data_IF_611171714020
#
_entry.id   IF_611171714020
#
_cell.length_a   1.000
_cell.length_b   1.000
_cell.length_c   1.000
_cell.angle_alpha   90.00
_cell.angle_beta   90.00
_cell.angle_gamma   90.00
#
_symmetry.space_group_name_H-M   'P 1'
#
loop_
_entity.id
_entity.type
_entity.pdbx_description
1 polymer ?
#
# COMPACT_ATOMS: atom_id res chain seq x y z
N UNK A 1 8.97 -2.52 -33.20
CA UNK A 1 10.55 -2.12 -32.37
C UNK A 1 10.24 -2.73 -31.12
N UNK A 2 11.64 -2.95 -30.44
CA UNK A 2 12.00 -3.53 -29.20
C UNK A 2 11.08 -3.20 -27.69
N UNK A 3 10.02 -4.20 -27.36
CA UNK A 3 9.28 -3.97 -26.55
C UNK A 3 9.84 -4.10 -25.00
N UNK A 4 10.58 -4.50 -25.14
CA UNK A 4 12.00 -4.74 -23.93
C UNK A 4 12.95 -3.80 -23.60
N UNK A 5 12.77 -3.33 -22.06
CA UNK A 5 14.09 -1.73 -21.89
C UNK A 5 15.23 -2.89 -22.01
N UNK A 6 16.29 -1.81 -21.09
CA UNK A 6 17.23 -2.81 -20.49
C UNK A 6 17.79 -4.30 -20.22
N UNK A 7 16.69 -4.19 -19.38
CA UNK A 7 16.41 -5.52 -18.47
C UNK A 7 15.34 -6.52 -18.94
N UNK A 8 14.73 -6.17 -20.30
CA UNK A 8 13.75 -6.73 -21.18
C UNK A 8 12.80 -6.41 -20.30
N UNK A 9 10.91 -6.87 -20.91
CA UNK A 9 9.78 -6.91 -20.39
C UNK A 9 9.85 -7.78 -19.30
N UNK A 10 8.69 -7.36 -17.94
CA UNK A 10 8.56 -7.87 -17.91
C UNK A 10 7.16 -8.99 -17.44
N UNK A 11 6.39 -8.13 -18.82
CA UNK A 11 5.11 -8.98 -18.60
C UNK A 11 5.21 -9.97 -20.43
N UNK A 12 4.88 -11.21 -19.85
CA UNK A 12 4.81 -12.22 -20.76
C UNK A 12 3.94 -11.63 -21.82
N UNK A 13 4.21 -12.42 -23.24
CA UNK A 13 3.02 -12.25 -24.11
C UNK A 13 1.89 -12.48 -23.78
N UNK A 14 1.67 -14.08 -23.43
CA UNK A 14 0.58 -14.49 -22.81
C UNK A 14 0.26 -13.21 -21.30
N UNK A 15 0.94 -12.52 -20.75
CA UNK A 15 0.34 -12.00 -19.60
C UNK A 15 -0.12 -10.72 -20.38
N UNK A 16 0.17 -10.22 -21.29
CA UNK A 16 -0.51 -9.18 -22.34
C UNK A 16 -1.90 -9.57 -22.98
N UNK A 17 -1.94 -10.80 -23.07
CA UNK A 17 -3.22 -11.51 -23.62
C UNK A 17 -4.45 -11.80 -22.61
N UNK A 18 -3.68 -11.81 -21.64
CA UNK A 18 -4.55 -11.89 -20.42
C UNK A 18 -5.35 -10.58 -19.60
N UNK A 19 -4.64 -10.08 -19.59
CA UNK A 19 -4.61 -8.06 -19.56
C UNK A 19 -6.12 -7.43 -19.77
N UNK A 20 -5.91 -8.02 -21.63
CA UNK A 20 -7.09 -7.74 -22.42
C UNK A 20 -8.36 -8.33 -21.97
N UNK A 21 -8.37 -9.17 -20.95
CA UNK A 21 -9.79 -9.71 -20.22
C UNK A 21 -9.51 -9.44 -18.57
N UNK A 22 -8.87 -8.99 -18.42
CA UNK A 22 -8.86 -8.35 -16.72
C UNK A 22 -9.92 -7.26 -16.50
N UNK A 23 -10.74 -7.36 -15.18
CA UNK A 23 -11.71 -6.88 -14.92
C UNK A 23 -11.65 -6.14 -13.67
N UNK A 24 -11.60 -5.25 -13.23
CA UNK A 24 -11.39 -4.86 -11.59
C UNK A 24 -12.34 -5.40 -11.07
N UNK A 25 -12.41 -5.87 -9.91
CA UNK A 25 -12.98 -6.10 -8.78
C UNK A 25 -12.77 -5.69 -7.22
N UNK A 26 -13.59 -4.46 -6.98
CA UNK A 26 -12.84 -3.87 -5.66
C UNK A 26 -13.72 -4.39 -4.34
N UNK A 27 -12.82 -4.90 -3.24
CA UNK A 27 -13.18 -5.70 -2.48
C UNK A 27 -14.45 -4.78 -1.22
N UNK A 28 -15.00 -3.97 -1.74
CA UNK A 28 -16.19 -3.40 -0.43
C UNK A 28 -15.43 -2.03 -0.14
N UNK A 29 -16.44 -1.32 0.63
CA UNK A 29 -16.42 -0.44 1.14
C UNK A 29 -16.38 0.40 2.45
N UNK A 30 -15.26 0.85 3.33
CA UNK A 30 -15.73 1.12 4.38
C UNK A 30 -16.82 2.36 5.01
N UNK A 31 -17.21 2.39 6.18
CA UNK A 31 -18.24 3.52 6.72
C UNK A 31 -17.99 4.79 6.06
N UNK A 32 -16.30 5.10 6.56
CA UNK A 32 -15.58 6.68 5.98
C UNK A 32 -15.54 6.46 4.63
N UNK A 33 -15.77 6.04 3.90
CA UNK A 33 -15.60 5.73 2.13
C UNK A 33 -17.19 6.02 1.81
N UNK A 34 -17.89 5.28 2.40
CA UNK A 34 -19.63 5.87 2.24
C UNK A 34 -19.67 7.99 2.69
N UNK A 35 -19.18 7.85 4.10
CA UNK A 35 -19.36 8.84 4.16
C UNK A 35 -18.58 9.72 3.17
N UNK A 36 -17.32 9.83 3.09
CA UNK A 36 -16.39 10.73 1.90
C UNK A 36 -17.11 11.19 0.36
N UNK A 37 -17.65 9.66 0.03
CA UNK A 37 -18.62 9.53 -1.44
C UNK A 37 -18.84 10.44 -1.86
N UNK A 38 -20.16 11.18 -1.34
CA UNK A 38 -20.63 12.44 -1.81
C UNK A 38 -19.69 13.68 -2.22
N UNK A 39 -18.66 13.60 -1.03
CA UNK A 39 -17.66 14.61 -1.26
C UNK A 39 -16.92 14.48 -2.78
N UNK A 40 -16.67 13.09 -2.94
CA UNK A 40 -15.56 12.21 -4.41
C UNK A 40 -16.52 12.40 -5.36
N UNK A 41 -17.79 12.28 -5.48
CA UNK A 41 -18.76 12.57 -6.19
C UNK A 41 -18.89 14.14 -6.45
N UNK A 42 -19.12 15.13 -6.08
CA UNK A 42 -19.43 16.28 -6.30
C UNK A 42 -18.25 16.90 -7.01
N UNK A 43 -16.72 16.40 -6.28
CA UNK A 43 -15.60 16.81 -6.96
C UNK A 43 -15.12 16.32 -8.32
N UNK A 44 -16.08 14.89 -8.47
CA UNK A 44 -15.57 14.07 -9.61
C UNK A 44 -16.77 14.87 -10.81
N UNK A 45 -17.64 15.34 -10.82
CA UNK A 45 -18.91 15.92 -11.45
C UNK A 45 -18.23 17.21 -11.64
N UNK A 46 -17.43 18.24 -11.19
CA UNK A 46 -16.60 19.26 -11.76
C UNK A 46 -15.66 19.09 -12.27
N UNK A 47 -14.97 18.24 -12.27
CA UNK A 47 -13.79 18.00 -13.34
C UNK A 47 -14.15 18.14 -14.45
N UNK A 48 -12.81 18.37 -15.62
CA UNK A 48 -13.40 18.62 -17.31
C UNK A 48 -13.21 17.43 -17.56
N UNK A 49 -14.15 17.18 -18.58
CA UNK A 49 -13.95 15.87 -19.36
C UNK A 49 -12.77 15.44 -20.12
N UNK A 50 -11.87 16.22 -20.70
CA UNK A 50 -10.61 15.99 -21.38
C UNK A 50 -9.69 15.80 -19.82
N UNK A 51 -9.71 15.92 -18.89
CA UNK A 51 -8.73 15.52 -17.98
C UNK A 51 -8.72 13.71 -17.12
N UNK A 52 -7.79 13.61 -18.44
CA UNK A 52 -7.29 12.12 -17.83
C UNK A 52 -7.25 11.84 -16.01
N UNK A 53 -7.85 10.53 -15.59
CA UNK A 53 -7.78 10.00 -15.06
C UNK A 53 -6.24 9.72 -13.93
N UNK A 54 -5.21 9.42 -15.26
CA UNK A 54 -4.26 9.39 -14.56
C UNK A 54 -3.35 10.78 -14.36
N UNK A 55 -3.70 11.42 -14.60
CA UNK A 55 -3.13 12.69 -14.64
C UNK A 55 -3.49 13.34 -13.51
N UNK A 56 -4.55 13.23 -12.52
CA UNK A 56 -5.24 13.11 -11.42
C UNK A 56 -4.29 12.77 -10.77
N UNK A 57 -3.85 11.27 -10.76
CA UNK A 57 -2.71 10.24 -10.04
C UNK A 57 -1.71 10.90 -9.92
N UNK A 58 -1.27 11.29 -10.82
CA UNK A 58 -0.14 12.27 -10.88
C UNK A 58 0.08 13.11 -9.99
N UNK A 59 -1.13 13.99 -10.52
CA UNK A 59 -1.28 15.35 -9.40
C UNK A 59 -1.21 15.20 -7.76
N UNK A 60 -1.90 13.78 -7.80
CA UNK A 60 -2.09 13.37 -6.25
C UNK A 60 -0.90 12.85 -5.46
N UNK A 61 0.26 12.44 -6.31
CA UNK A 61 1.35 11.25 -5.95
C UNK A 61 2.23 12.75 -6.27
N UNK A 62 2.19 14.04 -6.92
CA UNK A 62 3.10 15.16 -6.67
C UNK A 62 2.83 15.53 -5.34
N UNK A 63 1.90 15.28 -4.67
CA UNK A 63 1.32 15.96 -3.08
C UNK A 63 2.15 15.34 -2.47
N UNK A 64 1.74 13.79 -2.47
CA UNK A 64 2.38 13.14 -1.71
C UNK A 64 4.30 12.87 -1.36
N UNK A 65 4.39 12.86 -2.68
CA UNK A 65 6.32 13.31 -2.77
C UNK A 65 6.67 14.74 -2.15
N UNK A 66 5.85 15.81 -2.38
CA UNK A 66 5.85 17.05 -1.69
C UNK A 66 5.94 16.88 0.14
N UNK A 67 4.99 16.02 -0.17
CA UNK A 67 5.29 15.86 2.05
C UNK A 67 6.39 15.32 1.97
N UNK A 68 6.59 14.07 1.65
CA UNK A 68 8.15 13.61 1.82
C UNK A 68 9.09 14.08 1.32
N UNK A 69 9.06 15.75 0.48
CA UNK A 69 10.33 16.20 0.39
C UNK A 69 10.16 17.43 1.78
N UNK A 70 9.24 17.88 1.88
CA UNK A 70 9.01 18.73 3.50
C UNK A 70 9.78 18.07 4.29
N UNK A 71 9.44 16.52 4.88
CA UNK A 71 9.93 15.75 6.21
C UNK A 71 11.50 15.57 5.45
N UNK A 72 11.68 15.26 4.73
CA UNK A 72 13.40 14.91 4.43
C UNK A 72 14.11 16.42 4.22
N UNK A 73 13.75 17.46 4.32
CA UNK A 73 14.30 18.95 4.42
C UNK A 73 14.27 19.29 6.00
N UNK A 74 13.44 19.23 6.77
CA UNK A 74 12.83 19.56 8.25
C UNK A 74 12.71 18.95 9.44
N UNK A 75 12.96 17.68 8.93
CA UNK A 75 12.81 16.23 9.98
C UNK A 75 13.35 14.99 9.22
N UNK A 76 14.73 15.52 9.28
CA UNK A 76 15.46 14.25 8.49
C UNK A 76 15.94 12.78 9.52
N UNK A 77 15.78 13.16 10.62
CA UNK A 77 15.97 11.89 11.82
C UNK A 77 14.61 11.44 12.08
N UNK A 78 13.08 12.18 11.80
CA UNK A 78 12.24 11.77 12.09
C UNK A 78 11.64 12.63 13.85
N UNK A 79 13.05 13.31 14.61
CA UNK A 79 12.43 13.61 15.63
C UNK A 79 12.82 15.48 15.76
N UNK A 80 12.63 15.99 14.97
CA UNK A 80 13.30 17.46 14.79
C UNK A 80 12.01 17.98 14.87
N UNK A 81 11.58 19.55 15.18
CA UNK A 81 10.83 19.96 15.14
C UNK A 81 10.84 20.99 13.85
N UNK A 82 9.70 20.81 13.30
CA UNK A 82 9.08 21.54 11.87
C UNK A 82 8.44 22.76 12.49
N UNK A 83 7.90 24.22 11.19
CA UNK A 83 7.61 25.27 11.72
C UNK A 83 6.06 24.52 11.71
N UNK A 84 5.49 25.33 12.15
CA UNK A 84 3.96 24.53 11.90
C UNK A 84 2.69 24.88 10.91
N UNK A 85 3.67 25.88 9.86
CA UNK A 85 2.90 25.58 8.20
C UNK A 85 3.46 24.48 7.86
N UNK A 86 4.56 23.62 8.05
CA UNK A 86 5.10 22.69 7.51
C UNK A 86 4.24 21.60 7.62
N UNK A 87 3.71 21.45 9.20
CA UNK A 87 2.37 20.18 9.41
C UNK A 87 1.38 20.79 8.59
N UNK A 88 0.80 21.93 8.59
CA UNK A 88 -0.70 22.62 7.87
C UNK A 88 -0.27 22.42 6.59
N UNK A 89 0.75 22.25 5.82
CA UNK A 89 0.86 22.03 4.32
C UNK A 89 0.64 20.83 4.49
N UNK A 90 1.65 19.90 4.78
CA UNK A 90 1.13 18.17 4.95
C UNK A 90 -0.33 17.69 5.09
N UNK A 91 -1.16 18.28 6.13
CA UNK A 91 -2.22 18.27 5.92
C UNK A 91 -3.13 18.13 4.71
N UNK A 92 -2.39 19.47 4.20
CA UNK A 92 -3.59 20.01 3.14
C UNK A 92 -3.19 18.97 2.02
N UNK A 93 -2.35 19.06 1.54
CA UNK A 93 -1.69 18.08 0.42
C UNK A 93 -2.10 16.61 0.79
N UNK A 94 -2.19 16.21 2.08
CA UNK A 94 -2.60 14.68 2.17
C UNK A 94 -4.13 14.98 2.10
N UNK A 95 -5.22 15.99 2.01
CA UNK A 95 -6.42 15.85 1.62
C UNK A 95 -6.34 16.17 -0.09
N UNK A 96 -5.45 16.89 -0.43
CA UNK A 96 -5.70 17.14 -2.02
C UNK A 96 -5.26 16.01 -2.57
N UNK A 97 -4.22 14.79 -2.10
CA UNK A 97 -4.04 13.92 -2.90
C UNK A 97 -5.23 12.41 -2.43
N UNK A 98 -5.96 12.63 -1.39
CA UNK A 98 -6.88 11.56 -0.87
C UNK A 98 -7.93 11.76 -2.05
N UNK A 99 -8.42 12.98 -2.30
CA UNK A 99 -9.49 13.64 -3.01
C UNK A 99 -9.39 13.10 -4.37
N UNK A 100 -7.71 13.23 -5.08
CA UNK A 100 -7.48 13.37 -6.27
C UNK A 100 -7.27 11.52 -6.48
N UNK A 101 -6.99 11.06 -5.80
CA UNK A 101 -6.71 9.39 -5.64
C UNK A 101 -8.55 8.73 -5.51
N UNK A 102 -9.02 9.22 -4.35
CA UNK A 102 -10.67 8.36 -4.52
C UNK A 102 -11.44 9.20 -6.11
N UNK A 103 -10.97 10.27 -6.53
CA UNK A 103 -11.66 10.90 -8.15
C UNK A 103 -11.43 10.32 -9.14
N UNK A 104 -10.43 9.40 -9.30
CA UNK A 104 -9.95 9.18 -10.50
C UNK A 104 -10.68 8.08 -11.12
N UNK A 105 -10.90 7.21 -10.64
CA UNK A 105 -12.03 6.22 -10.68
C UNK A 105 -12.96 6.76 -11.51
N UNK A 106 -13.70 7.20 -10.52
CA UNK A 106 -14.79 7.95 -10.99
C UNK A 106 -14.89 9.13 -12.25
N UNK A 107 -13.81 9.57 -11.71
CA UNK A 107 -13.26 10.38 -13.74
C UNK A 107 -13.33 9.49 -14.83
N UNK A 108 -12.90 8.24 -14.46
CA UNK A 108 -12.79 7.39 -15.47
C UNK A 108 -13.57 6.55 -16.05
N UNK A 109 -14.89 6.11 -15.02
CA UNK A 109 -15.80 5.92 -15.39
C UNK A 109 -16.93 6.85 -16.11
N UNK A 110 -16.84 8.08 -15.93
CA UNK A 110 -17.14 9.57 -16.41
C UNK A 110 -16.95 9.33 -17.69
N UNK A 111 -15.62 9.18 -17.89
CA UNK A 111 -14.79 9.37 -19.34
C UNK A 111 -15.02 8.25 -20.10
N UNK A 112 -15.60 7.36 -19.60
CA UNK A 112 -15.07 5.93 -20.18
C UNK A 112 -13.74 5.44 -20.73
N UNK A 113 -13.22 5.65 -19.96
CA UNK A 113 -11.55 5.63 -20.05
C UNK A 113 -11.04 4.93 -18.93
N UNK A 114 -12.00 3.91 -18.04
CA UNK A 114 -11.20 3.10 -17.31
C UNK A 114 -10.38 1.61 -18.37
N UNK A 115 -9.03 1.70 -18.12
CA UNK A 115 -8.20 0.72 -18.52
C UNK A 115 -7.35 -0.01 -17.46
N UNK A 116 -7.02 -0.74 -17.82
CA UNK A 116 -6.30 -2.20 -17.00
C UNK A 116 -4.84 -0.79 -16.33
N UNK A 117 -4.04 -0.18 -17.37
CA UNK A 117 -3.29 0.34 -17.27
C UNK A 117 -3.59 1.82 -16.53
N UNK A 118 -4.58 2.21 -16.11
CA UNK A 118 -5.34 3.54 -15.14
C UNK A 118 -4.77 3.10 -13.53
N UNK A 119 -5.25 1.59 -13.57
CA UNK A 119 -5.16 1.37 -12.26
C UNK A 119 -3.96 0.33 -11.59
N UNK A 120 -2.97 0.04 -12.50
CA UNK A 120 -1.90 -0.39 -12.14
C UNK A 120 -0.75 1.06 -11.82
N UNK A 121 -1.49 2.14 -12.78
CA UNK A 121 -0.54 3.53 -12.83
C UNK A 121 -1.03 3.75 -10.94
N UNK A 122 -2.35 3.85 -10.59
CA UNK A 122 -2.84 4.11 -9.49
C UNK A 122 -2.32 3.40 -8.25
N UNK A 123 -2.42 2.02 -8.51
CA UNK A 123 -1.88 1.39 -7.64
C UNK A 123 -0.35 1.58 -7.46
N UNK A 124 0.60 1.72 -8.47
CA UNK A 124 1.86 2.25 -8.58
C UNK A 124 1.74 3.00 -7.54
N UNK A 125 1.09 3.91 -7.98
CA UNK A 125 2.05 5.42 -7.50
C UNK A 125 1.84 5.15 -5.70
N UNK A 126 0.50 4.76 -5.20
CA UNK A 126 -0.06 3.98 -3.94
C UNK A 126 1.41 3.22 -3.22
N UNK A 127 1.65 2.81 -4.15
CA UNK A 127 2.76 1.79 -3.47
C UNK A 127 4.10 2.93 -2.88
N UNK A 128 4.48 4.05 -3.47
CA UNK A 128 5.47 4.64 -3.12
C UNK A 128 4.21 5.83 -1.56
N UNK A 129 3.41 6.16 -1.97
CA UNK A 129 3.04 6.91 -1.12
C UNK A 129 2.53 6.32 0.22
N UNK A 130 2.25 5.20 0.46
CA UNK A 130 2.37 4.13 0.89
C UNK A 130 3.04 4.51 2.18
N UNK A 131 4.45 4.51 1.76
CA UNK A 131 5.65 4.11 2.23
C UNK A 131 6.08 5.96 2.80
N UNK A 132 5.33 6.38 1.99
CA UNK A 132 5.77 8.12 2.62
C UNK A 132 4.98 8.33 3.97
N UNK A 133 3.40 7.65 3.79
CA UNK A 133 2.66 8.10 4.60
C UNK A 133 3.25 7.30 6.38
N UNK A 134 4.25 6.51 6.07
CA UNK A 134 4.88 6.34 7.30
C UNK A 134 6.32 7.15 8.06
N UNK A 135 6.75 7.31 7.21
CA UNK A 135 7.63 8.77 7.59
C UNK A 135 7.23 10.19 7.94
N UNK A 136 6.41 10.34 7.18
CA UNK A 136 5.14 11.79 7.31
C UNK A 136 4.95 11.03 9.03
N UNK A 137 3.90 9.90 9.23
CA UNK A 137 3.52 9.80 10.83
C UNK A 137 4.77 9.61 11.78
N UNK A 138 6.09 9.49 11.49
CA UNK A 138 6.69 8.95 12.11
C UNK A 138 7.35 10.57 12.50
N UNK A 139 7.71 11.27 11.53
CA UNK A 139 8.05 12.92 11.46
C UNK A 139 6.99 13.44 12.45
N UNK A 140 5.76 13.40 12.02
CA UNK A 140 4.95 14.09 12.66
C UNK A 140 4.93 13.76 14.30
N UNK A 141 5.00 12.47 14.54
CA UNK A 141 4.95 12.27 16.21
C UNK A 141 6.54 12.46 16.60
N UNK A 142 7.37 12.83 16.06
CA UNK A 142 8.53 12.86 16.81
C UNK A 142 9.06 11.85 16.98
N UNK A 143 8.62 10.69 16.08
CA UNK A 143 9.34 9.58 17.02
C UNK A 143 10.62 8.67 16.88
N UNK A 144 11.54 9.44 15.14
CA UNK A 144 12.86 9.00 15.36
C UNK A 144 12.75 7.75 14.91
N UNK A 145 13.88 8.07 13.75
CA UNK A 145 14.83 6.73 13.58
C UNK A 145 15.05 5.39 15.04
N UNK A 146 14.25 4.65 14.86
CA UNK A 146 13.96 3.64 16.30
C UNK A 146 13.01 2.65 15.57
N UNK A 147 12.92 1.69 16.75
CA UNK A 147 12.37 0.46 16.74
C UNK A 147 10.75 0.60 16.66
N UNK A 148 9.91 1.59 16.84
CA UNK A 148 8.64 1.56 16.46
C UNK A 148 8.69 2.24 15.67
N UNK A 149 9.09 3.41 14.78
CA UNK A 149 9.46 4.07 13.33
C UNK A 149 9.19 2.74 12.03
N UNK A 150 10.36 1.83 13.07
CA UNK A 150 10.59 0.71 11.99
C UNK A 150 9.33 -0.16 11.54
N UNK A 151 9.30 -0.88 13.04
CA UNK A 151 7.62 -1.64 13.31
C UNK A 151 6.54 -1.25 12.41
N UNK A 152 6.20 0.04 12.34
CA UNK A 152 5.08 1.06 11.50
C UNK A 152 5.27 0.76 10.40
N UNK A 153 6.51 0.93 9.44
CA UNK A 153 7.02 0.66 8.27
C UNK A 153 6.69 -0.62 7.78
N UNK A 154 6.66 -1.64 8.80
CA UNK A 154 6.96 -3.15 8.52
C UNK A 154 5.93 -3.55 8.50
N UNK A 155 4.64 -3.09 9.11
CA UNK A 155 3.16 -3.53 9.60
C UNK A 155 2.60 -2.88 8.15
N UNK A 156 2.73 -1.66 7.82
CA UNK A 156 2.29 -1.06 7.05
C UNK A 156 2.96 -1.53 5.71
N UNK A 157 3.81 -1.69 5.13
CA UNK A 157 4.36 -2.66 4.43
C UNK A 157 4.22 -3.89 3.50
N UNK A 158 3.94 -4.68 5.04
CA UNK A 158 3.31 -6.25 4.76
C UNK A 158 2.33 -5.97 4.87
N UNK A 159 1.47 -4.79 5.01
CA UNK A 159 -0.48 -4.21 4.64
C UNK A 159 -0.29 -4.26 3.23
N UNK A 160 0.21 -3.98 2.29
CA UNK A 160 0.51 -3.24 0.83
C UNK A 160 0.75 -4.68 0.17
N UNK A 161 1.67 -5.77 0.43
CA UNK A 161 2.01 -6.94 0.31
C UNK A 161 0.99 -7.84 0.07
N UNK A 162 -0.09 -7.98 1.44
CA UNK A 162 -0.78 -9.07 1.32
C UNK A 162 -1.96 -8.38 0.77
N UNK A 163 -2.30 -7.19 0.75
CA UNK A 163 -3.68 -6.66 -0.53
C UNK A 163 -3.27 -7.17 -1.79
N UNK A 164 -2.07 -6.71 -2.55
CA UNK A 164 -1.91 -7.62 -3.38
C UNK A 164 -1.65 -8.91 -3.64
N UNK A 165 -1.02 -9.17 -3.06
CA UNK A 165 -1.09 -11.05 -2.94
C UNK A 165 -2.55 -11.73 -2.60
N UNK A 166 -3.42 -10.87 -1.99
CA UNK A 166 -4.76 -11.58 -1.91
C UNK A 166 -5.51 -11.11 -3.51
N UNK A 167 -4.98 -10.15 -4.18
CA UNK A 167 -5.40 -9.76 -5.70
C UNK A 167 -4.89 -11.01 -6.97
N UNK A 168 -3.82 -11.63 -6.06
CA UNK A 168 -3.25 -12.36 -7.42
C UNK A 168 -3.90 -13.43 -6.84
N UNK A 169 -4.58 -14.28 -5.71
CA UNK A 169 -4.85 -15.52 -5.30
C UNK A 169 -6.33 -15.52 -5.35
N UNK A 170 -6.71 -14.57 -5.09
CA UNK A 170 -8.41 -13.87 -5.29
C UNK A 170 -8.83 -13.51 -6.32
N UNK A 171 -8.01 -12.58 -7.79
CA UNK A 171 -8.80 -11.72 -8.20
C UNK A 171 -9.80 -10.87 -7.71
N UNK A 172 -9.88 -10.42 -6.09
CA UNK A 172 -10.36 -9.14 -5.65
C UNK A 172 -9.31 -8.16 -5.15
N UNK A 173 -9.32 -6.79 -5.77
CA UNK A 173 -8.54 -6.06 -4.56
C UNK A 173 -9.19 -5.81 -3.58
N UNK A 174 -8.01 -5.94 -2.65
CA UNK A 174 -8.74 -5.37 -0.94
C UNK A 174 -8.35 -4.11 -0.76
N UNK A 175 -8.41 -2.47 -0.03
CA UNK A 175 -8.33 -1.62 0.37
C UNK A 175 -9.02 -1.75 1.97
N UNK A 176 -9.33 -2.47 2.58
CA UNK A 176 -9.93 -2.75 4.17
C UNK A 176 -9.61 -3.62 4.70
N UNK A 177 -9.98 -3.66 5.60
CA UNK A 177 -10.22 -5.29 6.52
C UNK A 177 -11.15 -4.70 7.59
N UNK A 178 -12.13 -5.64 7.50
CA UNK A 178 -13.23 -5.27 8.22
C UNK A 178 -14.15 -3.53 8.18
N UNK A 179 -13.93 -2.98 9.09
CA UNK A 179 -14.75 -1.73 9.28
C UNK A 179 -13.66 -0.87 8.82
N UNK A 180 -12.15 -1.42 8.80
CA UNK A 180 -11.40 0.04 8.73
C UNK A 180 -10.37 -0.24 7.64
N UNK A 181 -10.04 0.72 7.05
CA UNK A 181 -9.48 0.96 5.42
C UNK A 181 -7.83 1.72 5.30
N UNK A 182 -7.82 1.92 3.57
CA UNK A 182 -7.00 3.00 3.59
C UNK A 182 -6.87 4.90 3.99
N UNK A 183 -8.45 4.83 3.65
CA UNK A 183 -9.19 6.02 3.77
C UNK A 183 -8.77 6.41 5.38
N UNK A 184 -9.31 5.93 6.20
CA UNK A 184 -9.53 5.96 7.55
C UNK A 184 -7.69 6.21 8.19
N UNK A 185 -7.02 5.51 7.36
CA UNK A 185 -5.70 5.72 7.60
C UNK A 185 -5.18 7.00 7.12
N UNK A 186 -5.15 7.06 5.88
CA UNK A 186 -4.96 8.84 5.73
C UNK A 186 -5.57 10.03 6.59
N UNK A 187 -6.94 9.54 7.08
CA UNK A 187 -7.54 10.89 7.76
C UNK A 187 -6.87 11.20 9.36
N UNK A 188 -6.52 9.88 10.06
CA UNK A 188 -5.40 9.52 11.08
C UNK A 188 -4.28 10.60 10.79
N UNK A 189 -3.50 10.14 9.44
CA UNK A 189 -2.40 10.63 9.04
C UNK A 189 -2.84 12.32 8.91
N UNK A 190 -3.40 13.10 8.19
CA UNK A 190 -4.40 14.20 8.19
C UNK A 190 -4.33 15.10 9.44
N UNK A 191 -5.03 13.97 10.46
CA UNK A 191 -5.32 14.11 11.93
C UNK A 191 -4.40 14.74 12.60
N UNK A 192 -3.13 13.66 12.80
CA UNK A 192 -1.15 13.76 13.49
C UNK A 192 -0.76 15.57 13.25
N UNK A 193 -0.87 15.24 11.75
CA UNK A 193 -0.58 16.85 10.65
C UNK A 193 -1.68 18.12 11.51
N UNK A 194 -2.58 18.27 11.73
CA UNK A 194 -3.48 18.77 11.98
C UNK A 194 -3.03 19.37 13.51
N UNK A 195 -3.24 18.27 14.43
CA UNK A 195 -2.85 18.32 15.77
C UNK A 195 -1.42 19.24 16.03
N UNK A 196 -0.28 18.42 15.43
CA UNK A 196 0.96 19.23 15.36
C UNK A 196 0.82 20.84 14.58
N UNK A 197 -0.01 21.15 13.70
CA UNK A 197 -0.31 22.99 13.38
C UNK A 197 -0.79 23.49 14.60
N UNK A 198 -1.95 22.96 15.18
CA UNK A 198 -2.67 23.96 16.10
C UNK A 198 -1.95 23.50 17.61
N UNK A 199 -1.06 23.05 18.09
CA UNK A 199 -0.95 22.64 19.43
C UNK A 199 0.88 23.28 19.29
N UNK A 200 1.71 22.76 18.17
CA UNK A 200 2.51 22.51 17.75
C UNK A 200 3.57 21.15 18.31
N UNK A 201 4.56 20.99 17.27
CA UNK A 201 4.71 19.20 17.45
C UNK A 201 5.55 18.67 18.94
N UNK A 202 5.39 19.70 19.51
CA UNK A 202 6.09 19.43 21.22
C UNK A 202 5.06 18.59 21.40
N UNK A 203 3.63 19.04 21.65
CA UNK A 203 2.44 18.16 22.28
C UNK A 203 2.47 16.85 22.30
N UNK A 204 3.09 16.07 20.95
CA UNK A 204 3.68 14.58 21.11
C UNK A 204 4.75 14.05 22.33
N UNK A 205 5.53 14.98 22.59
CA UNK A 205 6.75 14.78 23.86
C UNK A 205 6.17 14.84 25.16
N UNK A 206 4.33 15.50 25.33
CA UNK A 206 4.58 15.44 26.89
C UNK A 206 4.24 14.46 27.40
N UNK A 207 4.19 13.94 28.08
CA UNK A 207 4.07 12.78 29.26
C UNK A 207 2.41 13.03 29.66
N UNK A 208 1.87 11.81 29.69
CA UNK A 208 0.36 11.18 30.01
C UNK A 208 0.24 12.19 31.23
N UNK A 209 0.81 12.29 32.50
CA UNK A 209 0.67 12.58 33.52
C UNK A 209 1.05 13.99 33.47
N UNK A 210 1.60 14.59 32.56
CA UNK A 210 1.41 16.32 32.38
C UNK A 210 0.41 16.93 31.58
N UNK A 211 -0.57 15.71 30.73
CA UNK A 211 -1.56 16.18 30.12
C UNK A 211 -2.58 16.01 31.28
N UNK A 212 -2.72 14.64 32.06
CA UNK A 212 -3.55 14.67 33.03
C UNK A 212 -3.70 16.02 34.13
N UNK A 213 -2.59 16.27 34.71
CA UNK A 213 -2.15 17.15 34.91
C UNK A 213 -3.04 18.30 34.71
N UNK A 214 -3.06 19.25 33.67
CA UNK A 214 -3.21 19.97 32.74
C UNK A 214 -5.02 19.99 32.48
N UNK A 215 -5.68 18.59 32.46
CA UNK A 215 -6.94 18.42 32.52
C UNK A 215 -7.65 18.01 33.39
N UNK A 216 -7.55 16.91 34.27
CA UNK A 216 -7.74 16.58 35.28
C UNK A 216 -7.21 16.16 36.57
N UNK A 217 -6.79 16.62 37.27
CA UNK A 217 -5.13 16.19 38.13
C UNK A 217 -5.60 14.95 39.07
N UNK A 218 -6.67 14.96 39.59
CA UNK A 218 -6.89 13.42 40.32
C UNK A 218 -6.92 12.32 40.10
N UNK A 219 -7.01 12.24 38.34
CA UNK A 219 -7.13 10.80 37.81
C UNK A 219 -5.46 10.77 37.38
N UNK A 220 -4.51 11.62 37.99
CA UNK A 220 -3.16 10.57 38.41
C UNK A 220 -2.95 9.62 38.50
N UNK A 221 -3.80 9.61 40.25
CA UNK A 221 -3.98 8.19 41.26
C UNK A 221 -3.94 6.99 40.72
N UNK A 222 -4.94 6.98 39.44
CA UNK A 222 -5.72 5.72 38.74
C UNK A 222 -4.38 4.67 37.99
N UNK A 223 -3.68 5.65 37.74
CA UNK A 223 -2.68 5.53 36.70
C UNK A 223 -1.38 4.97 37.25
N UNK A 224 -0.51 3.69 36.90
CA UNK A 224 0.76 3.37 37.75
C UNK A 224 1.91 4.58 36.98
N UNK A 225 2.87 4.79 37.62
CA UNK A 225 4.22 6.08 37.31
C UNK A 225 4.86 5.43 35.96
N UNK A 226 4.98 4.35 35.33
CA UNK A 226 5.30 4.09 34.06
C UNK A 226 4.57 4.32 33.01
N UNK A 227 2.99 4.53 33.11
CA UNK A 227 2.19 5.10 32.11
C UNK A 227 2.31 6.77 32.01
N UNK A 228 2.29 7.39 33.30
CA UNK A 228 2.32 8.72 33.81
C UNK A 228 3.50 9.40 33.26
N UNK A 229 4.68 8.83 33.45
CA UNK A 229 5.88 9.28 32.39
C UNK A 229 5.93 8.82 31.39
N UNK A 230 5.27 7.99 30.30
CA UNK A 230 5.35 7.61 29.21
C UNK A 230 5.18 8.98 28.26
N UNK A 231 5.84 9.49 27.27
CA UNK A 231 5.48 10.00 26.39
C UNK A 231 3.41 10.15 25.41
N UNK A 232 3.45 11.12 25.01
CA UNK A 232 1.82 10.72 24.50
C UNK A 232 1.97 10.49 22.70
N UNK A 233 3.40 10.58 22.31
CA UNK A 233 3.50 10.12 21.29
C UNK A 233 3.37 8.43 20.87
N UNK A 234 3.88 7.77 22.01
CA UNK A 234 3.86 5.88 22.42
C UNK A 234 2.49 5.77 22.70
N UNK A 235 1.64 6.49 23.91
CA UNK A 235 0.21 6.31 23.79
C UNK A 235 -0.50 6.27 22.51
N UNK A 236 -0.90 7.57 22.21
CA UNK A 236 -1.48 7.73 20.91
C UNK A 236 -1.57 6.94 19.70
N UNK A 237 0.04 6.39 19.85
CA UNK A 237 0.67 5.67 18.41
C UNK A 237 -0.31 3.62 19.30
N UNK A 238 -0.02 3.31 20.25
CA UNK A 238 0.40 2.13 20.98
C UNK A 238 -1.61 1.13 19.90
N UNK A 239 -2.53 1.89 20.51
CA UNK A 239 -4.20 1.33 19.69
C UNK A 239 -4.35 1.36 18.33
N UNK A 240 -3.17 2.67 17.66
CA UNK A 240 -3.13 2.23 15.87
C UNK A 240 -2.31 1.06 16.03
N UNK A 241 -0.88 0.76 16.19
CA UNK A 241 0.03 -0.28 16.36
C UNK A 241 -0.99 -1.88 16.32
N UNK A 242 -1.58 -1.87 17.69
CA UNK A 242 -2.80 -2.95 17.61
C UNK A 242 -3.47 -3.17 16.52
N UNK A 243 -4.67 -2.00 15.93
CA UNK A 243 -4.90 -2.31 15.18
C UNK A 243 -4.64 -2.63 13.99
N UNK A 244 -3.47 -2.24 13.63
CA UNK A 244 -2.64 -2.20 12.10
C UNK A 244 -2.15 -3.70 12.56
N UNK A 245 -1.64 -4.27 13.57
CA UNK A 245 -1.03 -5.34 13.60
C UNK A 245 -2.18 -6.96 13.62
N UNK A 246 -3.94 -6.29 14.08
CA UNK A 246 -4.51 -7.60 13.90
C UNK A 246 -5.23 -7.24 12.55
N UNK A 247 -5.49 -6.10 11.77
CA UNK A 247 -5.36 -6.38 10.29
C UNK A 247 -4.99 -7.29 9.33
N UNK A 248 -3.60 -6.95 9.55
CA UNK A 248 -2.66 -7.66 9.21
C UNK A 248 -2.53 -9.14 9.45
N UNK A 249 -2.57 -9.47 10.65
CA UNK A 249 -2.33 -11.27 11.12
C UNK A 249 -4.02 -11.78 10.37
N UNK A 250 -4.85 -11.02 10.63
CA UNK A 250 -6.42 -11.31 9.93
C UNK A 250 -5.98 -11.68 8.71
N UNK A 251 -5.52 -10.63 7.84
CA UNK A 251 -5.39 -10.79 6.42
C UNK A 251 -4.57 -11.89 6.26
N UNK A 252 -3.27 -12.49 6.72
CA UNK A 252 -2.08 -13.32 6.65
C UNK A 252 -3.27 -14.28 6.95
N UNK A 253 -3.81 -14.72 8.30
CA UNK A 253 -4.41 -16.52 8.45
C UNK A 253 -5.69 -16.61 7.39
N UNK A 254 -6.84 -15.92 7.28
CA UNK A 254 -7.73 -15.99 6.72
C UNK A 254 -6.99 -15.90 5.07
N UNK A 255 -6.53 -15.21 4.43
CA UNK A 255 -5.99 -15.69 2.68
C UNK A 255 -5.07 -16.81 3.31
N UNK A 256 -4.47 -17.24 4.29
CA UNK A 256 -3.73 -18.69 4.10
C UNK A 256 -4.99 -19.70 3.87
N UNK A 257 -5.73 -19.52 5.51
CA UNK A 257 -6.79 -20.72 5.09
C UNK A 257 -7.81 -20.88 3.95
N UNK A 258 -8.40 -19.58 2.97
CA UNK A 258 -8.75 -19.61 1.76
C UNK A 258 -7.99 -20.17 0.75
N UNK A 259 -6.81 -19.94 0.85
CA UNK A 259 -5.85 -19.82 -0.57
C UNK A 259 -5.98 -21.64 -1.06
N UNK A 260 -5.84 -22.06 -2.60
CA UNK A 260 -6.26 -23.09 -2.96
C UNK A 260 -4.75 -23.93 -2.94
N UNK A 261 -4.02 -23.07 -3.45
CA UNK A 261 -2.60 -23.70 -3.45
C UNK A 261 -1.41 -22.75 -2.43
N UNK A 262 -1.85 -23.68 -1.29
CA UNK A 262 -0.40 -23.12 -0.24
C UNK A 262 1.12 -23.29 -0.39
N UNK A 263 1.14 -24.30 -1.50
CA UNK A 263 2.46 -24.73 -1.58
C UNK A 263 3.24 -23.54 -2.76
N UNK A 264 2.36 -22.61 -3.35
CA UNK A 264 2.73 -21.64 -4.09
C UNK A 264 2.29 -20.12 -3.05
N UNK A 265 1.55 -20.13 -2.50
CA UNK A 265 1.15 -18.45 -1.86
C UNK A 265 2.20 -18.46 -0.47
N UNK A 266 2.39 -19.50 0.18
CA UNK A 266 2.85 -19.35 1.16
C UNK A 266 4.51 -18.78 0.91
N UNK A 267 5.20 -19.37 0.03
CA UNK A 267 6.61 -19.04 -0.28
C UNK A 267 6.87 -17.37 -0.62
N UNK A 268 5.57 -16.94 -1.27
CA UNK A 268 5.28 -15.48 -1.86
C UNK A 268 5.13 -14.69 -0.71
N UNK A 269 4.79 -14.83 0.46
CA UNK A 269 4.60 -14.39 1.79
C UNK A 269 5.77 -14.09 2.78
N UNK A 270 6.66 -15.20 2.55
CA UNK A 270 7.98 -15.54 2.99
C UNK A 270 8.85 -14.44 1.98
N UNK A 271 8.74 -14.36 1.11
CA UNK A 271 9.64 -13.74 0.40
C UNK A 271 9.10 -12.19 0.24
N UNK A 272 8.29 -11.86 0.65
CA UNK A 272 7.85 -11.01 1.26
C UNK A 272 7.92 -10.09 2.86
N UNK A 273 8.20 -11.53 3.59
CA UNK A 273 8.64 -11.02 4.81
C UNK A 273 10.23 -10.96 4.79
N UNK A 274 10.86 -11.41 3.61
CA UNK A 274 12.10 -11.67 3.75
C UNK A 274 12.79 -10.27 3.35
N UNK A 275 11.88 -9.17 2.08
CA UNK A 275 12.18 -8.22 1.72
C UNK A 275 12.20 -7.13 3.08
N UNK A 276 11.32 -7.18 3.76
CA UNK A 276 11.40 -6.29 5.32
C UNK A 276 12.66 -6.89 5.82
N UNK A 277 12.54 -8.68 6.10
CA UNK A 277 14.02 -8.44 7.34
C UNK A 277 15.22 -7.92 6.99
N UNK A 278 15.79 -8.18 5.35
CA UNK A 278 16.52 -7.53 5.05
C UNK A 278 16.55 -5.80 4.92
N UNK A 279 15.65 -5.12 4.82
CA UNK A 279 15.48 -4.05 5.40
C UNK A 279 15.83 -3.29 6.93
N UNK A 280 15.05 -4.47 7.27
CA UNK A 280 15.42 -4.30 9.19
C UNK A 280 17.21 -4.06 8.60
N UNK A 281 18.03 -5.17 8.82
CA UNK A 281 19.28 -4.65 9.04
C UNK A 281 19.64 -3.43 8.29
N UNK A 282 19.12 -2.80 7.14
CA UNK A 282 19.24 -1.47 6.61
C UNK A 282 19.31 -0.62 7.54
N UNK A 283 17.99 -0.34 8.45
CA UNK A 283 17.55 0.37 9.28
C UNK A 283 18.48 0.44 10.12
N UNK A 284 18.55 -0.46 10.92
CA UNK A 284 20.07 -0.55 11.57
C UNK A 284 21.31 -0.35 11.34
N UNK A 285 21.44 -0.04 10.60
CA UNK A 285 22.47 0.85 10.42
C UNK A 285 22.78 2.12 10.83
N UNK A 286 24.25 2.39 10.97
CA UNK A 286 24.29 4.06 11.26
C UNK A 286 24.19 4.88 9.90
N UNK A 287 23.64 4.44 8.64
CA UNK A 287 23.16 5.29 7.25
C UNK A 287 22.06 6.00 7.37
N UNK A 288 21.44 5.42 8.58
CA UNK A 288 19.90 6.19 8.62
C UNK A 288 20.17 7.74 9.71
N UNK A 289 21.13 7.88 10.36
CA UNK A 289 22.03 9.07 11.06
C UNK A 289 22.72 10.26 10.09
N UNK A 290 23.89 9.42 9.25
CA UNK A 290 24.53 10.01 8.36
C UNK A 290 24.15 10.40 6.85
N UNK A 291 23.14 9.24 6.27
CA UNK A 291 22.44 9.61 4.53
C UNK A 291 20.82 9.37 4.95
N UNK A 292 20.70 10.14 5.64
CA UNK A 292 18.98 9.91 5.98
C UNK A 292 18.23 9.93 4.80
N UNK A 293 18.37 10.73 4.39
CA UNK A 293 17.15 11.09 2.44
C UNK A 293 17.19 10.01 1.38
N UNK A 294 18.92 9.87 1.91
CA UNK A 294 19.44 8.58 0.63
C UNK A 294 18.32 7.07 1.21
N UNK A 295 18.73 6.90 2.66
CA UNK A 295 17.72 5.66 2.96
C UNK A 295 16.79 5.17 3.14
N UNK A 296 15.89 6.92 3.17
CA UNK A 296 14.42 6.61 2.81
C UNK A 296 14.16 6.15 1.22
N UNK A 297 15.22 6.85 0.52
CA UNK A 297 14.97 6.79 -1.18
C UNK A 297 15.23 5.63 -1.19
N UNK A 298 16.21 4.91 -1.38
CA UNK A 298 16.29 3.14 -1.24
C UNK A 298 15.37 2.70 -0.56
N UNK A 299 14.82 2.45 0.39
CA UNK A 299 13.76 1.71 0.97
C UNK A 299 12.04 2.03 0.46
N UNK A 300 11.84 3.31 0.02
CA UNK A 300 10.62 3.61 -0.43
C UNK A 300 10.89 3.12 -2.66
N UNK A 301 11.94 2.77 -2.91
CA UNK A 301 12.05 2.64 -4.03
C UNK A 301 11.79 1.07 -4.53
N UNK A 302 12.81 0.54 -3.15
CA UNK A 302 13.23 -1.24 -3.33
C UNK A 302 11.79 -1.70 -3.07
N UNK A 303 10.93 -0.94 -2.46
CA UNK A 303 9.58 -1.33 -2.05
C UNK A 303 8.27 -1.65 -2.87
N UNK A 304 8.18 -0.39 -3.40
CA UNK A 304 8.17 0.26 -4.47
C UNK A 304 8.03 -1.14 -5.71
N UNK A 305 9.46 -1.70 -6.15
CA UNK A 305 9.35 -2.46 -6.82
C UNK A 305 9.21 -3.53 -6.84
N UNK A 306 8.96 -3.96 -5.23
CA UNK A 306 8.79 -5.33 -5.41
C UNK A 306 6.83 -5.35 -5.57
N UNK A 307 6.30 -4.21 -5.16
CA UNK A 307 4.89 -3.97 -5.28
C UNK A 307 4.63 -4.09 -6.26
N UNK A 308 4.95 -3.25 -7.28
CA UNK A 308 4.65 -2.87 -8.89
C UNK A 308 4.82 -4.50 -9.76
N UNK A 309 5.47 -5.12 -8.91
CA UNK A 309 5.89 -6.32 -9.41
C UNK A 309 4.67 -7.42 -9.03
N UNK A 310 4.18 -7.33 -8.09
CA UNK A 310 2.95 -8.08 -7.75
C UNK A 310 2.06 -7.52 -8.13
N UNK A 311 1.65 -6.34 -8.53
CA UNK A 311 0.45 -5.40 -9.26
C UNK A 311 0.12 -6.61 -10.24
N UNK A 312 1.39 -5.87 -10.93
CA UNK A 312 1.43 -6.50 -12.44
C UNK A 312 1.38 -7.74 -12.38
N UNK A 313 1.88 -8.80 -12.07
CA UNK A 313 1.71 -10.63 -12.08
C UNK A 313 0.09 -10.51 -11.57
N UNK A 314 -0.65 -10.16 -10.99
CA UNK A 314 -2.14 -9.79 -10.25
C UNK A 314 -3.07 -9.29 -11.42
N UNK A 315 -2.42 -8.37 -12.08
CA UNK A 315 -3.18 -7.90 -13.30
C UNK A 315 -2.97 -8.64 -14.71
N UNK A 316 -2.15 -8.87 -14.77
CA UNK A 316 -1.43 -9.67 -15.61
C UNK A 316 -1.58 -11.20 -15.96
N UNK A 317 -1.93 -11.53 -14.54
CA UNK A 317 -2.48 -13.12 -14.22
C UNK A 317 -0.31 -14.05 -14.16
N UNK A 318 0.51 -13.47 -14.14
CA UNK A 318 2.03 -13.96 -13.71
C UNK A 318 2.14 -14.82 -12.90
N UNK A 319 2.87 -15.45 -12.95
CA UNK A 319 3.39 -16.21 -11.78
C UNK A 319 4.23 -15.08 -10.67
N UNK A 320 3.92 -15.02 -9.50
CA UNK A 320 4.86 -14.12 -8.28
C UNK A 320 5.88 -15.19 -8.07
N UNK A 321 7.08 -14.91 -7.87
CA UNK A 321 8.49 -15.56 -7.70
C UNK A 321 8.31 -14.95 -6.01
N UNK A 322 9.00 -15.20 -4.98
CA UNK A 322 9.35 -15.27 -3.79
C UNK A 322 10.64 -14.42 -3.81
N UNK A 323 11.26 -14.76 -4.55
CA UNK A 323 12.81 -13.78 -4.58
C UNK A 323 12.49 -13.01 -5.77
N UNK A 324 12.74 -11.69 -5.66
CA UNK A 324 12.54 -10.71 -6.65
C UNK A 324 14.01 -10.50 -6.99
N UNK A 325 14.56 -10.54 -8.22
CA UNK A 325 15.77 -10.51 -8.35
C UNK A 325 16.43 -9.05 -8.37
N UNK A 326 15.45 -7.89 -8.73
CA UNK A 326 16.04 -6.47 -8.96
C UNK A 326 16.47 -6.07 -7.75
N UNK A 327 15.87 -6.43 -6.40
CA UNK A 327 15.98 -6.37 -4.89
C UNK A 327 17.38 -7.25 -4.38
N UNK A 328 17.79 -8.16 -5.22
CA UNK A 328 19.49 -8.78 -4.35
C UNK A 328 20.07 -7.94 -4.22
N UNK A 329 20.89 -6.46 -5.31
CA UNK A 329 21.56 -5.78 -4.55
C UNK A 329 21.19 -4.97 -3.50
N UNK A 330 20.26 -4.47 -3.26
CA UNK A 330 19.61 -4.01 -1.61
C UNK A 330 19.96 -5.09 -0.51
N UNK A 331 19.08 -6.21 -0.80
CA UNK A 331 18.87 -7.26 0.20
C UNK A 331 20.84 -7.01 0.27
N UNK A 332 22.02 -7.57 -0.18
CA UNK A 332 23.26 -7.80 -0.56
C UNK A 332 24.15 -6.54 0.69
N UNK A 333 23.83 -5.81 0.02
CA UNK A 333 24.46 -3.72 0.64
C UNK A 333 23.29 -4.01 1.81
N UNK A 334 22.17 -3.97 2.06
CA UNK A 334 21.73 -3.91 3.71
C UNK A 334 22.46 -4.66 4.51
N UNK A 335 22.61 -5.98 4.12
CA UNK A 335 23.42 -6.51 5.27
C UNK A 335 24.80 -5.92 5.89
N UNK A 336 25.76 -5.76 4.40
CA UNK A 336 26.86 -4.99 4.24
C UNK A 336 26.86 -4.31 5.18
N UNK A 337 26.00 -3.03 4.75
CA UNK A 337 25.55 -1.61 5.41
C UNK A 337 25.82 -2.17 6.82
N UNK A 338 25.09 -2.85 7.22
CA UNK A 338 24.71 -3.17 8.69
C UNK A 338 26.11 -3.55 9.68
N UNK A 339 26.64 -4.67 8.67
CA UNK A 339 28.25 -5.04 9.29
C UNK A 339 29.20 -4.45 9.62
N UNK A 340 29.36 -3.33 8.29
CA UNK A 340 30.18 -2.16 7.88
C UNK A 340 30.36 -0.67 8.94
N UNK A 341 28.81 -0.51 9.19
CA UNK A 341 28.43 0.33 10.06
C UNK A 341 27.31 -0.01 10.80
N UNK A 342 27.37 -0.55 12.18
CA UNK A 342 26.03 -1.07 12.90
C UNK A 342 25.75 0.64 13.75
N UNK A 343 24.52 0.38 13.92
CA UNK A 343 23.82 1.40 15.35
C UNK A 343 23.90 0.80 16.20
N UNK A 344 25.04 0.76 17.51
CA UNK A 344 24.87 0.53 18.79
C UNK A 344 23.65 0.47 19.52
N UNK A 345 22.76 1.74 18.99
CA UNK A 345 21.87 1.59 19.87
C UNK A 345 20.75 0.70 18.86
N UNK A 346 20.95 -0.02 18.13
CA UNK A 346 19.66 -0.58 17.37
C UNK A 346 19.76 -1.96 18.12
N UNK A 347 18.57 -2.55 18.21
CA UNK A 347 18.46 -4.29 18.74
C UNK A 347 19.13 -5.16 18.39
N UNK A 348 19.39 -4.94 17.08
CA UNK A 348 20.27 -6.37 15.90
C UNK A 348 21.56 -6.44 16.34
N UNK A 349 22.33 -5.25 17.12
CA UNK A 349 23.32 -4.73 17.90
C UNK A 349 23.14 -5.58 18.93
N UNK A 350 22.48 -6.01 19.85
CA UNK A 350 22.93 -6.78 20.81
C UNK A 350 22.62 -8.30 20.67
N UNK A 351 22.52 -9.05 19.22
CA UNK A 351 22.11 -10.46 18.78
C UNK A 351 23.56 -10.54 17.76
N UNK A 352 24.08 -9.46 16.54
CA UNK A 352 24.60 -9.79 15.75
C UNK A 352 25.70 -8.32 15.56
N UNK A 353 26.92 -8.45 16.08
CA UNK A 353 28.38 -7.69 16.61
C UNK A 353 28.95 -7.66 15.13
N UNK A 354 29.24 -6.37 14.69
CA UNK A 354 30.09 -6.40 12.91
C UNK A 354 31.33 -7.11 13.61
N UNK A 355 31.77 -7.69 12.30
CA UNK A 355 32.99 -8.66 12.44
C UNK A 355 34.43 -7.95 12.24
N UNK A 356 34.27 -6.58 12.07
CA UNK A 356 35.20 -5.73 11.49
C UNK A 356 35.68 -4.87 12.57
N UNK A 357 36.91 -4.59 13.09
CA UNK A 357 37.18 -3.94 14.36
C UNK A 357 36.76 -2.00 13.75
N UNK A 358 37.09 -1.34 14.73
CA UNK A 358 36.79 0.07 15.07
C UNK A 358 37.57 0.60 14.04
N UNK A 359 38.55 0.40 13.40
CA UNK A 359 39.36 1.13 12.18
C UNK A 359 39.35 1.28 11.09
N UNK A 360 38.61 -0.85 11.02
CA UNK A 360 38.73 -1.10 9.40
C UNK A 360 36.53 -0.40 9.20
N UNK A 361 35.99 -0.54 10.23
CA UNK A 361 34.67 0.11 10.48
C UNK A 361 34.83 1.52 9.48
N UNK A 362 35.83 2.81 10.81
CA UNK A 362 35.86 3.79 10.14
C UNK A 362 36.61 4.10 8.87
N UNK A 363 37.49 3.33 8.21
CA UNK A 363 37.76 3.17 6.86
C UNK A 363 36.59 3.29 5.71
N UNK A 364 35.80 1.73 6.08
CA UNK A 364 34.90 1.27 5.11
C UNK A 364 33.59 2.65 5.71
N UNK A 365 33.52 3.50 6.36
CA UNK A 365 32.65 4.97 6.19
C UNK A 365 33.02 5.77 5.61
N UNK A 366 34.17 6.01 5.34
CA UNK A 366 34.77 7.33 4.93
C UNK A 366 35.36 6.78 3.57
N UNK A 367 35.49 5.74 2.81
CA UNK A 367 36.07 5.18 1.76
C UNK A 367 35.62 4.53 1.05
N UNK A 368 33.99 3.20 1.11
CA UNK A 368 33.82 2.38 0.63
C UNK A 368 32.69 2.75 0.88
N UNK A 369 31.87 3.01 1.74
CA UNK A 369 29.84 3.34 2.41
C UNK A 369 29.96 4.16 1.28
N UNK A 370 30.17 5.44 0.78
CA UNK A 370 29.55 6.78 -0.10
C UNK A 370 29.67 5.85 -1.81
N UNK A 371 30.80 5.05 -2.48
CA UNK A 371 30.48 4.53 -3.67
C UNK A 371 29.29 3.16 -3.50
N UNK A 372 29.19 2.29 -2.18
CA UNK A 372 28.33 1.30 -2.42
C UNK A 372 26.85 1.81 -2.02
N UNK A 373 26.78 2.87 -1.25
CA UNK A 373 25.42 3.97 -1.47
C UNK A 373 25.01 3.98 -2.30
N UNK A 374 26.12 4.65 -3.15
CA UNK A 374 25.15 5.46 -4.44
C UNK A 374 25.08 4.33 -5.88
N UNK A 375 25.86 3.58 -6.24
CA UNK A 375 25.97 1.82 -6.66
C UNK A 375 24.64 1.67 -6.20
N UNK A 376 24.37 1.12 -5.07
CA UNK A 376 22.93 0.70 -5.04
C UNK A 376 22.11 1.36 -5.31
N UNK A 377 21.77 2.89 -4.81
CA UNK A 377 20.67 3.80 -5.46
C UNK A 377 20.44 4.09 -6.98
N UNK A 378 21.67 4.23 -7.58
CA UNK A 378 21.94 4.23 -9.23
C UNK A 378 21.07 3.13 -9.78
N UNK A 379 21.31 1.69 -9.16
CA UNK A 379 20.35 0.24 -9.64
C UNK A 379 19.50 0.59 -9.31
N UNK A 380 18.85 0.66 -8.24
CA UNK A 380 17.50 1.07 -7.88
C UNK A 380 16.64 2.11 -8.55
N UNK A 381 17.05 3.21 -9.01
CA UNK A 381 16.76 4.49 -9.86
C UNK A 381 16.36 4.03 -11.45
N UNK A 382 17.92 3.51 -11.40
CA UNK A 382 17.61 2.82 -12.92
C UNK A 382 16.91 1.65 -13.19
N UNK A 383 16.76 0.43 -12.76
CA UNK A 383 15.79 -0.44 -12.66
C UNK A 383 14.38 0.87 -12.56
N UNK A 384 14.27 0.75 -11.88
CA UNK A 384 12.49 1.23 -11.70
C UNK A 384 12.74 2.09 -13.13
N UNK A 385 13.08 3.00 -13.41
CA UNK A 385 13.19 3.63 -14.57
C UNK A 385 12.77 2.83 -15.79
N UNK A 386 13.71 2.06 -16.06
CA UNK A 386 13.79 1.12 -17.19
C UNK A 386 11.89 0.36 -17.08
N UNK A 387 12.11 -0.77 -15.88
CA UNK A 387 10.91 -1.43 -15.48
C UNK A 387 9.75 -0.73 -15.59
N UNK A 388 9.77 0.68 -15.68
CA UNK A 388 8.16 1.73 -15.29
C UNK A 388 8.24 2.17 -17.17
N UNK A 389 8.90 1.96 -17.46
CA UNK A 389 9.15 2.82 -18.99
C UNK A 389 8.59 1.32 -20.23
N UNK A 390 9.41 0.63 -19.76
CA UNK A 390 9.03 -0.92 -20.79
C UNK A 390 7.72 -1.58 -20.29
N UNK A 391 7.42 -1.48 -19.38
CA UNK A 391 6.34 -1.84 -18.91
C UNK A 391 4.57 -0.93 -19.34
N UNK A 392 5.32 0.34 -19.43
CA UNK A 392 3.86 1.53 -19.71
C UNK A 392 3.94 1.40 -21.29
N UNK A 393 5.06 0.70 -22.23
CA UNK A 393 5.24 1.08 -23.18
C UNK A 393 4.53 0.17 -23.71
N UNK A 394 5.32 -1.29 -23.31
CA UNK A 394 4.14 -2.53 -23.59
C UNK A 394 2.94 -2.40 -23.37
N UNK A 395 1.91 -2.09 -22.06
CA UNK A 395 0.74 -2.13 -21.75
C UNK A 395 -0.08 -1.22 -23.13
N UNK A 396 0.61 0.02 -22.98
CA UNK A 396 -0.21 0.99 -24.13
C UNK A 396 0.09 0.70 -25.64
N UNK A 397 1.11 -0.18 -26.28
CA UNK A 397 1.60 -0.66 -27.31
C UNK A 397 0.43 -1.95 -27.88
N UNK A 398 -0.02 -2.54 -27.20
CA UNK A 398 -0.66 -3.84 -27.17
C UNK A 398 -2.20 -3.58 -26.77
N UNK A 399 -2.35 -2.33 -25.85
CA UNK A 399 -3.82 -2.13 -25.98
C UNK A 399 -4.67 -1.03 -26.84
N UNK A 400 -3.39 -0.32 -27.57
CA UNK A 400 -3.48 0.80 -28.44
C UNK A 400 -3.93 1.79 -27.71
N UNK A 401 -3.48 2.51 -26.56
CA UNK A 401 -4.15 3.63 -25.59
C UNK A 401 -3.19 4.24 -25.34
N UNK A 402 -3.32 5.76 -25.03
CA UNK A 402 -2.19 6.64 -24.68
C UNK A 402 -2.34 6.59 -23.05
N UNK A 403 -0.81 6.66 -22.66
CA UNK A 403 -1.37 7.37 -20.76
C UNK A 403 -2.25 8.57 -20.53
N UNK A 404 -1.47 9.71 -20.80
CA UNK A 404 -2.03 10.88 -20.37
C UNK A 404 -3.62 11.76 -21.09
N UNK A 405 -4.00 11.06 -22.80
CA UNK A 405 -5.01 11.98 -23.18
C UNK A 405 -6.55 10.87 -23.05
N UNK A 406 -7.57 11.58 -22.76
CA UNK A 406 -8.66 10.81 -22.92
C UNK A 406 -9.32 10.81 -24.66
N UNK A 407 -8.93 9.80 -25.30
CA UNK A 407 -9.49 10.14 -26.69
C UNK A 407 -10.82 10.16 -26.59
N UNK A 408 -11.53 11.15 -26.83
CA UNK A 408 -12.57 11.43 -27.42
C UNK A 408 -12.94 10.53 -28.71
N UNK A 409 -13.87 9.51 -27.82
CA UNK A 409 -14.49 8.56 -28.84
C UNK A 409 -14.87 9.08 -30.04
N UNK A 410 -14.93 9.23 -31.40
CA UNK A 410 -15.48 10.47 -32.34
C UNK A 410 -16.79 9.40 -31.96
N UNK A 411 -18.17 9.95 -32.06
CA UNK A 411 -19.73 9.77 -32.66
C UNK A 411 -19.40 9.33 -34.10
N UNK A 412 -18.61 8.18 -34.02
CA UNK A 412 -19.37 7.67 -35.77
C UNK A 412 -20.90 7.41 -36.14
N UNK A 413 -20.69 8.91 -36.41
CA UNK A 413 -22.62 9.09 -36.84
C UNK A 413 -22.69 8.18 -37.81
N UNK A 414 -23.82 7.03 -37.82
CA UNK A 414 -24.84 6.89 -39.25
C UNK A 414 -24.25 6.75 -40.67
N UNK A 415 -24.13 5.50 -40.96
CA UNK A 415 -24.69 5.16 -42.20
C UNK A 415 -23.61 3.68 -42.37
N UNK A 416 -24.12 2.52 -42.50
CA UNK A 416 -24.53 1.46 -43.20
C UNK A 416 -24.89 0.10 -42.44
N UNK A 417 -26.07 -0.81 -42.69
CA UNK A 417 -26.74 -2.00 -42.31
C UNK A 417 -25.70 -2.73 -41.88
N UNK A 418 -25.23 -3.30 -41.19
CA UNK A 418 -26.00 -4.71 -40.55
C UNK A 418 -26.96 -5.28 -39.52
N UNK A 419 -27.45 -6.40 -39.67
CA UNK A 419 -29.11 -6.20 -39.56
C UNK A 419 -29.16 -7.34 -37.78
N UNK A 420 -30.11 -7.42 -37.71
CA UNK A 420 -30.65 -7.66 -36.49
C UNK A 420 -30.09 -8.53 -35.17
N UNK A 421 -29.79 -8.39 -34.21
CA UNK A 421 -29.14 -8.70 -33.39
C UNK A 421 -30.96 -9.13 -31.98
N UNK A 422 -30.83 -9.85 -31.52
CA UNK A 422 -32.67 -9.93 -30.98
C UNK A 422 -32.13 -9.15 -29.91
N UNK A 423 -33.42 -8.61 -29.92
CA UNK A 423 -34.04 -7.45 -28.08
C UNK A 423 -33.77 -8.07 -26.88
N UNK A 424 -33.38 -7.34 -26.49
CA UNK A 424 -33.61 -7.46 -24.65
C UNK A 424 -34.90 -6.60 -24.37
N UNK A 425 -35.91 -6.95 -23.46
CA UNK A 425 -37.07 -5.66 -23.41
C UNK A 425 -36.74 -4.91 -22.34
N UNK A 426 -37.05 -3.78 -22.82
CA UNK A 426 -37.47 -2.64 -21.97
C UNK A 426 -38.63 -2.93 -20.78
N UNK A 427 -38.27 -2.56 -19.61
CA UNK A 427 -39.50 -2.72 -18.66
C UNK A 427 -39.47 -1.12 -17.96
N UNK A 428 -40.36 -0.47 -18.22
CA UNK A 428 -41.01 0.82 -17.33
C UNK A 428 -41.64 -0.04 -16.67
N UNK A 429 -41.60 1.37 -15.16
CA UNK A 429 -43.02 1.42 -14.72
C UNK A 429 -43.87 0.64 -13.75
N UNK A 430 -43.48 0.36 -12.31
CA UNK A 430 -44.67 0.36 -11.78
C UNK A 430 -43.77 1.14 -10.06
N UNK A 431 -44.56 2.25 -9.56
CA UNK A 431 -44.30 2.64 -7.94
C UNK A 431 -45.07 1.74 -7.16
N UNK A 432 -44.91 1.24 -6.20
CA UNK A 432 -45.68 0.93 -4.99
C UNK A 432 -44.39 0.26 -3.90
N UNK A 433 -44.57 1.12 -2.67
CA UNK A 433 -44.50 1.29 -1.25
C UNK A 433 -43.62 -0.01 -0.16
N UNK A 434 -43.01 0.19 0.26
CA UNK A 434 -42.62 -0.51 1.27
C UNK A 434 -43.11 -1.89 2.13
N UNK A 435 -42.28 -2.51 2.87
CA UNK A 435 -41.00 -3.03 2.93
C UNK A 435 -41.04 -4.87 3.45
N UNK A 436 -39.83 -5.09 3.59
CA UNK A 436 -39.90 -6.85 4.30
C UNK A 436 -39.45 -8.17 2.96
N UNK A 437 -38.40 -8.91 4.07
CA UNK A 437 -38.29 -10.01 4.38
C UNK A 437 -37.48 -11.00 2.72
N UNK A 438 -36.06 -10.64 2.75
CA UNK A 438 -35.02 -11.45 2.12
C UNK A 438 -35.78 -13.00 2.67
N UNK A 439 -35.66 -13.54 1.41
CA UNK A 439 -35.71 -14.94 0.78
C UNK A 439 -34.81 -15.91 0.13
N UNK A 440 -33.70 -15.85 1.01
CA UNK A 440 -32.60 -16.32 0.33
C UNK A 440 -33.21 -17.63 -1.08
N UNK A 441 -32.62 -17.45 -2.21
CA UNK A 441 -32.29 -18.80 -3.17
C UNK A 441 -30.74 -19.48 -3.13
N UNK A 442 -30.83 -20.43 -2.51
CA UNK A 442 -29.73 -21.14 -2.73
C UNK A 442 -29.61 -21.72 -3.95
N UNK A 443 -27.77 -21.23 -4.63
CA UNK A 443 -27.74 -21.75 -5.74
C UNK A 443 -27.88 -23.64 -6.57
N UNK A 444 -27.91 -24.03 -7.24
CA UNK A 444 -28.00 -25.00 -7.60
C UNK A 444 -26.49 -26.14 -7.06
N UNK A 445 -25.46 -25.45 -7.06
CA UNK A 445 -24.35 -26.05 -6.62
C UNK A 445 -24.88 -26.41 -4.71
N UNK A 446 -25.49 -25.76 -4.12
CA UNK A 446 -25.39 -25.93 -3.04
C UNK A 446 -26.96 -27.06 -2.77
N UNK A 447 -27.53 -27.25 -3.50
CA UNK A 447 -28.54 -28.41 -3.92
C UNK A 447 -27.82 -29.73 -3.74
N UNK A 448 -26.81 -29.41 -4.52
CA UNK A 448 -26.35 -30.88 -5.20
C UNK A 448 -25.06 -31.25 -4.24
N UNK A 449 -24.46 -30.38 -3.20
CA UNK A 449 -23.49 -30.47 -1.97
C UNK A 449 -24.91 -30.95 -1.02
N UNK A 450 -25.86 -30.69 -0.95
CA UNK A 450 -26.76 -31.11 0.44
C UNK A 450 -27.20 -32.86 0.05
N UNK A 451 -27.45 -33.20 -1.38
CA UNK A 451 -28.21 -34.14 -1.52
C UNK A 451 -26.92 -35.43 -1.88
N UNK A 452 -24.97 -35.05 -2.03
CA UNK A 452 -24.57 -35.70 -1.59
C UNK A 452 -23.98 -35.92 0.03
N UNK A 453 -24.47 -35.32 0.67
CA UNK A 453 -24.30 -35.38 2.26
C UNK A 453 -25.07 -36.10 2.79
N UNK A 454 -26.42 -35.96 2.46
CA UNK A 454 -27.70 -36.48 2.78
C UNK A 454 -27.31 -38.27 2.32
N UNK A 455 -26.64 -38.78 1.24
CA UNK A 455 -26.48 -39.85 0.75
C UNK A 455 -25.07 -40.58 1.27
N UNK A 456 -24.23 -39.55 1.85
CA UNK A 456 -22.72 -40.38 2.68
C UNK A 456 -23.50 -40.27 4.20
N UNK A 457 -24.62 -39.57 4.62
CA UNK A 457 -25.03 -40.05 5.87
C UNK A 457 -25.73 -41.48 6.08
N UNK A 458 -26.30 -41.09 5.38
CA UNK A 458 -27.51 -42.52 5.00
C UNK A 458 -26.87 -43.68 4.78
N UNK A 459 -25.01 -44.10 4.31
CA UNK A 459 -24.17 -44.93 3.83
C UNK A 459 -24.14 -45.25 5.26
N UNK A 460 -23.04 -43.99 6.36
CA UNK A 460 -22.62 -44.15 7.37
C UNK A 460 -23.47 -45.00 8.24
N UNK A 461 -24.75 -44.37 8.72
CA UNK A 461 -25.75 -44.85 9.23
C UNK A 461 -26.05 -46.62 9.06
N UNK A 462 -25.96 -46.84 7.73
CA UNK A 462 -26.23 -48.27 7.47
C UNK A 462 -25.48 -49.38 7.80
N UNK A 463 -23.54 -48.49 7.70
CA UNK A 463 -23.01 -49.14 8.49
C UNK A 463 -22.72 -48.99 9.96
N UNK A 464 -23.40 -48.37 10.66
CA UNK A 464 -23.87 -48.53 12.28
C UNK A 464 -24.24 -49.22 12.78
N UNK A 465 -25.68 -50.12 11.60
CA UNK A 465 -26.51 -51.11 12.18
C UNK A 465 -26.37 -52.67 11.92
N UNK A 466 -24.95 -53.04 11.43
CA UNK A 466 -24.31 -54.26 10.71
C UNK A 466 -23.28 -54.12 11.82
N UNK A 467 -23.62 -53.63 13.01
CA UNK A 467 -21.83 -54.05 13.67
C UNK A 467 -22.22 -54.11 15.15
#
# INVERSE_FOLDING_TARGET
MMVGGVFGCFITRQGLEELRRYEYRGGGSTPIDRLMNPWWDYVAGKLPLWLSPNLLTVFGFGCTLLCMLLVMSWMPHLREAAPRWVYFAMCLLLFVYQTLDAVDGKQARRTNSSTPLGQLFDHGCDSFSTVFAVFINAATARMGVCMFSYVLLAILQMQMFIYSWWEIHFHVYRCHTGVTGVTEGQLVTMGVNLLGAIFGPDIFLLTFGQCLALTYSPAAAFFPDCLLNTPMQYIISFPFYLLLTYMLVSDIFNGCRLVNDKALAIPQLIGCFSHVLFQFAFFCSGLMQTHPAVCYSLIIINSSIVVLRMNIAATCRLRFYPVQWPALPFYATSLYFYLACPNPSSPLAAVLSSPLSEAQQAYQQKHVIPWVLTAVSLWSVFYLYDFLLSTITAICSHLDITCFCVNAKEEKGKGRGRGPSAGSPKLEGLQGDSPVAARGGTSPMQTRRRAQAAVNAQELNALKKSS
#
